data_IF_058269751695
#
_entry.id   IF_058269751695
#
_cell.length_a   1.000
_cell.length_b   1.000
_cell.length_c   1.000
_cell.angle_alpha   90.00
_cell.angle_beta   90.00
_cell.angle_gamma   90.00
#
_symmetry.space_group_name_H-M   'P 1'
#
loop_
_entity.id
_entity.type
_entity.pdbx_description
1 polymer ?
#
# COMPACT_ATOMS: atom_id res chain seq x y z
N UNK A 1 -8.59 -6.71 20.41
CA UNK A 1 -8.97 -6.36 18.89
C UNK A 1 -8.29 -5.72 18.30
N UNK A 2 -7.85 -6.41 16.88
CA UNK A 2 -6.95 -5.31 15.92
C UNK A 2 -7.96 -4.68 15.33
N UNK A 3 -7.86 -3.30 15.01
CA UNK A 3 -8.20 -2.01 14.35
C UNK A 3 -6.58 -2.02 13.65
N UNK A 4 -7.81 -1.70 12.38
CA UNK A 4 -6.62 -1.37 11.11
C UNK A 4 -6.34 -0.08 11.48
N UNK A 5 -5.00 -0.16 11.16
CA UNK A 5 -4.09 1.46 11.20
C UNK A 5 -3.70 2.26 9.98
N UNK A 6 -4.12 3.08 9.73
CA UNK A 6 -3.73 3.53 7.98
C UNK A 6 -2.81 5.33 8.34
N UNK A 7 -1.69 4.37 7.64
CA UNK A 7 -0.72 5.61 7.37
C UNK A 7 -0.61 6.09 5.93
N UNK A 8 -0.38 7.15 6.01
CA UNK A 8 -0.49 8.29 5.09
C UNK A 8 0.88 8.23 4.10
N UNK A 9 1.39 7.24 2.80
CA UNK A 9 2.83 7.20 2.83
C UNK A 9 3.18 8.40 2.34
N UNK A 10 4.72 8.28 3.04
CA UNK A 10 5.28 9.65 2.27
C UNK A 10 6.38 8.89 1.13
N UNK A 11 7.04 8.01 0.67
CA UNK A 11 6.92 7.53 -0.48
C UNK A 11 6.12 7.68 -1.47
N UNK A 12 4.79 6.87 -1.30
CA UNK A 12 3.35 6.82 -1.91
C UNK A 12 2.30 8.03 -1.62
N UNK A 13 2.80 9.53 -1.59
CA UNK A 13 1.60 10.64 -1.11
C UNK A 13 0.56 10.30 -1.48
N UNK A 14 0.17 9.82 -2.83
CA UNK A 14 -1.35 9.70 -3.19
C UNK A 14 -2.28 8.29 -2.24
N UNK A 15 -1.12 7.41 -1.47
CA UNK A 15 -1.91 6.51 -0.65
C UNK A 15 -1.47 6.48 0.51
N UNK A 16 -2.65 6.02 1.37
CA UNK A 16 -2.27 5.27 2.66
C UNK A 16 -2.33 3.64 2.21
N UNK A 17 -1.42 3.07 3.44
CA UNK A 17 -1.03 2.05 3.55
C UNK A 17 -1.73 1.72 4.99
N UNK A 18 -2.45 0.70 4.96
CA UNK A 18 -2.85 -0.14 6.38
C UNK A 18 -1.70 -1.30 7.23
N UNK A 19 -1.83 -1.41 8.36
CA UNK A 19 -1.23 -2.64 8.84
C UNK A 19 -1.80 -3.86 8.47
N UNK A 20 -2.78 -3.97 7.81
CA UNK A 20 -3.74 -5.42 7.31
C UNK A 20 -3.27 -5.23 5.89
N UNK A 21 -2.22 -4.77 5.55
CA UNK A 21 -2.01 -4.47 3.85
C UNK A 21 -2.84 -4.36 3.28
N UNK A 22 -3.82 -3.02 3.09
CA UNK A 22 -4.46 -2.35 2.67
C UNK A 22 -4.39 -1.27 2.09
N UNK A 23 -4.70 -0.92 1.12
CA UNK A 23 -4.06 0.38 0.02
C UNK A 23 -5.05 0.92 -0.53
N UNK A 24 -5.10 2.13 -0.24
CA UNK A 24 -6.20 3.46 -0.46
C UNK A 24 -6.04 4.49 -1.05
N UNK A 25 -6.72 5.25 -1.69
CA UNK A 25 -6.15 6.76 -2.40
C UNK A 25 -6.56 7.84 -1.44
N UNK A 26 -5.23 8.47 -1.03
CA UNK A 26 -5.34 9.26 0.10
C UNK A 26 -6.53 10.24 -0.10
N UNK A 27 -6.79 11.04 -1.35
CA UNK A 27 -7.48 11.59 -1.41
C UNK A 27 -9.42 11.22 -1.52
N UNK A 28 -9.72 9.99 -2.06
CA UNK A 28 -10.98 9.68 -1.98
C UNK A 28 -11.48 8.90 -1.12
N UNK A 29 -10.17 7.98 -0.62
CA UNK A 29 -11.18 7.32 0.50
C UNK A 29 -10.93 5.41 -0.23
N UNK A 30 -10.77 5.49 -1.65
CA UNK A 30 -11.26 3.87 -2.13
C UNK A 30 -9.76 3.19 -2.37
N UNK A 31 -10.23 2.24 -2.06
CA UNK A 31 -9.34 1.19 -2.17
C UNK A 31 -8.85 0.62 -2.94
N UNK A 32 -7.57 0.14 -3.50
CA UNK A 32 -6.80 -0.14 -4.40
C UNK A 32 -7.09 -1.49 -4.99
N UNK A 33 -7.21 -2.03 -6.00
CA UNK A 33 -6.67 -3.44 -5.76
C UNK A 33 -5.87 -4.14 -6.02
N UNK A 34 -5.44 -5.06 -5.13
CA UNK A 34 -4.61 -6.41 -5.31
C UNK A 34 -4.30 -7.31 -6.29
N UNK A 35 -3.07 -7.97 -6.78
CA UNK A 35 -3.54 -9.23 -7.21
C UNK A 35 -1.98 -9.78 -6.85
N UNK A 36 -2.53 -11.68 -6.71
CA UNK A 36 -1.27 -12.25 -6.63
C UNK A 36 -0.61 -12.58 -7.65
N UNK A 37 0.85 -12.66 -7.37
CA UNK A 37 1.61 -12.76 -8.88
C UNK A 37 2.08 -14.26 -8.65
N UNK A 38 2.58 -14.84 -9.74
CA UNK A 38 2.83 -15.71 -9.85
C UNK A 38 3.58 -16.81 -8.96
N UNK A 39 4.72 -16.15 -8.65
CA UNK A 39 5.16 -16.37 -7.34
C UNK A 39 4.50 -16.38 -5.65
N UNK A 40 3.15 -15.60 -5.67
CA UNK A 40 2.18 -15.59 -5.13
C UNK A 40 2.67 -14.66 -3.72
N UNK A 41 3.17 -13.65 -4.12
CA UNK A 41 3.12 -12.54 -3.95
C UNK A 41 1.95 -11.71 -4.07
N UNK A 42 1.24 -11.07 -3.15
CA UNK A 42 0.39 -9.85 -3.18
C UNK A 42 1.27 -8.44 -3.68
N UNK A 43 0.67 -7.97 -4.62
CA UNK A 43 1.28 -6.87 -5.64
C UNK A 43 -0.05 -5.82 -5.61
N UNK A 44 0.72 -4.74 -5.96
CA UNK A 44 -0.34 -3.39 -6.16
C UNK A 44 0.20 -2.61 -7.11
N UNK A 45 -0.42 -1.82 -7.93
CA UNK A 45 0.14 -0.97 -9.07
C UNK A 45 0.29 0.64 -8.53
N UNK A 46 0.72 1.21 -8.40
CA UNK A 46 1.03 2.59 -7.55
C UNK A 46 1.26 3.39 -8.92
N UNK A 47 0.90 4.73 -8.59
CA UNK A 47 1.20 6.03 -9.74
C UNK A 47 1.62 6.81 -8.93
N UNK A 48 3.16 7.14 -9.71
CA UNK A 48 3.85 8.54 -8.44
C UNK A 48 4.21 9.59 -9.58
N UNK A 49 4.11 10.75 -9.80
CA UNK A 49 4.70 11.75 -10.64
C UNK A 49 4.10 11.57 -12.56
N UNK A 50 2.76 10.73 -12.09
CA UNK A 50 2.55 10.36 -13.43
C UNK A 50 2.93 9.25 -14.04
N UNK A 51 4.05 8.21 -13.26
CA UNK A 51 4.21 7.19 -13.75
C UNK A 51 3.72 5.96 -12.96
N UNK A 52 3.48 5.03 -13.70
CA UNK A 52 2.89 3.67 -13.25
C UNK A 52 4.14 2.55 -11.95
N UNK A 53 3.84 2.03 -11.42
CA UNK A 53 5.24 1.24 -10.56
C UNK A 53 4.49 -0.14 -9.44
N UNK A 54 5.11 -1.10 -9.70
CA UNK A 54 4.25 -2.30 -8.94
C UNK A 54 5.32 -2.35 -8.52
N UNK A 55 4.65 -2.35 -6.70
CA UNK A 55 5.35 -3.11 -5.20
C UNK A 55 4.53 -4.13 -5.18
N UNK A 56 5.38 -5.32 -3.97
CA UNK A 56 4.66 -5.87 -3.10
C UNK A 56 4.11 -5.29 -1.81
N UNK A 57 3.14 -5.71 -1.41
CA UNK A 57 2.09 -5.19 -0.16
C UNK A 57 2.94 -5.52 0.67
N UNK A 58 3.61 -6.35 0.91
CA UNK A 58 4.04 -6.36 2.26
C UNK A 58 5.33 -5.99 2.12
N UNK A 59 6.20 -5.34 1.31
CA UNK A 59 7.34 -4.47 1.12
C UNK A 59 6.23 -3.10 1.93
N UNK A 60 5.77 -2.43 0.90
CA UNK A 60 5.01 -1.35 1.75
C UNK A 60 4.54 -1.28 3.19
N UNK A 61 3.73 -2.29 3.59
CA UNK A 61 3.65 -2.52 4.73
C UNK A 61 4.68 -2.77 5.87
N UNK A 62 5.96 -3.39 5.23
CA UNK A 62 7.17 -3.28 6.41
C UNK A 62 7.59 -1.83 6.14
N UNK A 63 7.39 -1.13 5.01
CA UNK A 63 8.36 0.12 5.30
C UNK A 63 7.21 0.96 5.95
N UNK A 64 5.99 0.72 6.10
CA UNK A 64 5.04 1.59 7.02
C UNK A 64 5.22 1.82 8.44
N UNK A 65 5.42 0.43 8.69
CA UNK A 65 5.06 0.09 10.16
C UNK A 65 6.31 -0.34 11.01
N UNK A 66 7.16 -0.52 10.31
CA UNK A 66 8.57 -0.68 10.90
C UNK A 66 8.78 0.14 11.96
N UNK A 67 9.23 -0.78 12.93
CA UNK A 67 10.01 0.16 14.25
C UNK A 67 11.22 0.03 14.30
N UNK A 68 12.14 1.13 13.62
CA UNK A 68 12.72 1.69 13.27
C UNK A 68 13.91 1.46 15.04
#
# INVERSE_FOLDING_TARGET
>A
MDQEEWHHSKEWPRYDISNKGNIRNHETGKLMKTYISDRGYERVSLVKEGKQYTRNVGTLVGNEFVDG
#
